data_IF_410765198134
#
_entry.id   IF_410765198134
#
_cell.length_a   1.000
_cell.length_b   1.000
_cell.length_c   1.000
_cell.angle_alpha   90.00
_cell.angle_beta   90.00
_cell.angle_gamma   90.00
#
_symmetry.space_group_name_H-M   'P 1'
#
loop_
_entity.id
_entity.type
_entity.pdbx_description
1 polymer ?
#
# COMPACT_ATOMS: atom_id res chain seq x y z
N UNK A 1 -0.97 26.55 -1.09
CA UNK A 1 -0.79 25.10 -1.63
C UNK A 1 -0.66 23.95 0.06
N UNK A 2 -1.28 23.20 0.32
CA UNK A 2 -1.05 22.25 1.71
C UNK A 2 -0.19 20.45 1.43
N UNK A 3 0.58 20.48 2.00
CA UNK A 3 1.01 19.33 1.62
C UNK A 3 1.00 18.16 3.29
N UNK A 4 0.28 17.23 2.49
CA UNK A 4 -0.09 16.93 3.66
C UNK A 4 0.99 15.05 3.37
N UNK A 5 1.55 14.43 4.28
CA UNK A 5 1.94 12.96 4.26
C UNK A 5 1.34 11.72 4.47
N UNK A 6 0.71 11.42 4.22
CA UNK A 6 0.01 10.13 4.06
C UNK A 6 0.75 8.87 4.56
N UNK A 7 2.25 8.25 4.05
CA UNK A 7 2.82 7.47 4.47
C UNK A 7 3.51 7.34 5.85
N UNK A 8 3.37 6.01 6.20
CA UNK A 8 4.22 6.55 7.40
C UNK A 8 5.70 6.16 7.39
N UNK A 9 6.04 5.65 5.90
CA UNK A 9 7.80 5.09 5.45
C UNK A 9 8.31 6.84 4.67
N UNK A 10 9.65 7.11 4.69
CA UNK A 10 9.99 8.39 4.18
C UNK A 10 10.07 7.65 2.55
N UNK A 11 10.91 6.39 2.86
CA UNK A 11 11.09 5.95 1.14
C UNK A 11 9.68 5.23 0.31
N UNK A 12 8.82 5.67 1.13
CA UNK A 12 6.89 4.77 0.12
C UNK A 12 6.05 6.08 0.37
N UNK A 13 6.30 7.39 -0.11
CA UNK A 13 5.95 8.22 -0.04
C UNK A 13 4.72 7.99 -0.88
N UNK A 14 3.27 8.70 -0.14
CA UNK A 14 1.95 8.76 -0.68
C UNK A 14 1.61 10.40 -0.12
N UNK A 15 1.93 11.43 -1.02
CA UNK A 15 1.97 12.77 -0.88
C UNK A 15 0.20 13.01 -1.07
N UNK A 16 -0.62 14.03 -0.29
CA UNK A 16 -1.88 14.62 -0.34
C UNK A 16 -1.20 16.45 -0.74
N UNK A 17 -1.26 17.28 -1.84
CA UNK A 17 -1.41 18.59 -2.33
C UNK A 17 -2.33 18.68 -2.47
N UNK A 18 -2.65 19.70 -1.69
CA UNK A 18 -4.27 20.15 -1.27
C UNK A 18 -4.37 21.73 -1.76
N UNK A 19 -4.88 22.39 -2.83
CA UNK A 19 -5.25 23.96 -3.26
C UNK A 19 -6.46 24.13 -3.07
N UNK A 20 -7.55 25.53 -2.68
CA UNK A 20 -8.81 25.61 -2.71
C UNK A 20 -9.42 24.87 -3.89
N UNK A 21 -8.94 25.24 -4.87
CA UNK A 21 -9.54 24.41 -6.30
C UNK A 21 -9.08 22.85 -6.62
N UNK A 22 -7.91 22.21 -5.93
CA UNK A 22 -8.00 21.14 -6.42
C UNK A 22 -7.43 20.19 -5.78
N UNK A 23 -7.46 18.77 -5.34
CA UNK A 23 -6.53 18.13 -4.61
C UNK A 23 -5.94 16.55 -5.52
N UNK A 24 -4.72 16.60 -5.28
CA UNK A 24 -3.65 15.55 -6.14
C UNK A 24 -3.11 14.78 -5.26
N UNK A 25 -3.67 13.75 -5.38
CA UNK A 25 -2.58 12.44 -4.68
C UNK A 25 -1.53 12.32 -5.45
N UNK A 26 -0.22 12.16 -5.10
CA UNK A 26 0.80 11.80 -5.60
C UNK A 26 1.26 10.17 -4.79
N UNK A 27 1.21 9.22 -5.84
CA UNK A 27 1.88 8.03 -5.56
C UNK A 27 0.78 7.51 -4.29
N UNK A 28 0.67 5.87 -4.41
CA UNK A 28 0.07 5.25 -3.41
C UNK A 28 0.47 4.01 -3.00
N UNK A 29 1.91 3.98 -2.09
CA UNK A 29 2.84 3.06 -2.11
C UNK A 29 2.62 2.12 -0.80
N UNK A 30 2.01 0.99 -1.20
CA UNK A 30 2.04 0.34 0.09
C UNK A 30 3.32 -0.34 1.20
N UNK A 31 2.91 -0.11 2.24
CA UNK A 31 4.18 -0.03 3.20
C UNK A 31 4.25 -1.88 3.76
N UNK A 32 5.52 -2.18 3.32
CA UNK A 32 5.73 -3.80 3.70
C UNK A 32 6.37 -4.14 4.80
N UNK A 33 6.25 -3.13 6.04
CA UNK A 33 7.54 -3.13 6.83
C UNK A 33 6.46 -4.11 8.11
N UNK A 34 4.63 -4.17 8.02
CA UNK A 34 3.86 -5.08 8.50
C UNK A 34 4.79 -6.63 8.47
N UNK A 35 5.07 -7.35 7.30
CA UNK A 35 5.81 -8.15 7.01
C UNK A 35 6.80 -8.84 8.27
N UNK A 36 7.22 -8.07 8.24
CA UNK A 36 8.46 -8.44 9.56
C UNK A 36 8.23 -9.06 10.93
N UNK A 37 6.64 -8.68 11.23
CA UNK A 37 5.77 -9.54 11.80
C UNK A 37 5.30 -10.88 11.40
N UNK A 38 5.48 -11.51 10.54
CA UNK A 38 4.82 -12.82 10.25
C UNK A 38 5.93 -13.60 9.96
N UNK A 39 5.87 -15.27 9.73
CA UNK A 39 6.76 -15.71 9.76
C UNK A 39 6.96 -16.01 8.33
N UNK A 40 8.20 -16.63 7.50
CA UNK A 40 8.46 -16.27 6.44
C UNK A 40 7.44 -17.54 5.71
N UNK A 41 6.51 -16.89 4.52
CA UNK A 41 5.32 -17.99 3.96
C UNK A 41 6.32 -18.97 3.17
N UNK A 42 6.24 -20.06 3.61
CA UNK A 42 6.83 -21.19 2.90
C UNK A 42 5.39 -21.63 2.03
N UNK A 43 5.93 -21.86 0.80
CA UNK A 43 4.99 -22.98 -0.37
C UNK A 43 5.16 -24.22 -0.09
N UNK A 44 6.38 -24.56 0.43
CA UNK A 44 6.39 -26.11 0.69
C UNK A 44 5.69 -26.07 2.18
N UNK A 45 5.41 -27.57 3.01
CA UNK A 45 5.53 -28.01 4.21
C UNK A 45 7.38 -27.79 4.81
N UNK A 46 7.51 -26.80 5.93
CA UNK A 46 8.70 -27.02 6.43
C UNK A 46 8.88 -27.32 7.68
N UNK A 47 9.36 -28.38 8.06
CA UNK A 47 9.25 -28.64 9.53
C UNK A 47 9.98 -27.96 10.28
N UNK A 48 11.02 -27.16 10.29
CA UNK A 48 11.39 -26.23 11.11
C UNK A 48 10.41 -25.07 11.42
N UNK A 49 9.24 -24.70 10.70
CA UNK A 49 8.77 -23.64 11.11
C UNK A 49 7.61 -24.22 11.64
N UNK A 50 6.72 -25.28 11.64
CA UNK A 50 5.82 -26.04 12.07
C UNK A 50 6.43 -26.61 13.58
N UNK A 51 7.43 -26.64 14.10
CA UNK A 51 8.22 -27.31 14.81
C UNK A 51 8.45 -25.91 15.87
N UNK A 52 7.99 -24.53 15.73
CA UNK A 52 7.98 -23.86 16.66
C UNK A 52 8.12 -23.62 17.56
N UNK A 53 8.10 -22.99 18.89
CA UNK A 53 7.61 -22.98 20.07
C UNK A 53 6.46 -21.94 20.25
N UNK A 54 5.59 -22.30 20.73
CA UNK A 54 4.17 -21.40 21.05
C UNK A 54 4.75 -19.82 22.08
N UNK A 55 4.13 -18.89 21.26
CA UNK A 55 4.47 -17.78 22.54
C UNK A 55 3.50 -17.76 23.58
N UNK A 56 4.25 -17.31 24.45
CA UNK A 56 2.86 -17.06 25.87
C UNK A 56 3.43 -16.02 26.74
N UNK A 57 2.23 -14.66 26.54
CA UNK A 57 2.34 -13.72 27.33
C UNK A 57 2.34 -14.20 28.71
N UNK A 58 2.93 -12.61 29.46
CA UNK A 58 3.10 -13.20 30.81
C UNK A 58 1.49 -13.33 31.90
N UNK A 59 0.70 -12.60 31.20
CA UNK A 59 -0.64 -12.54 31.39
C UNK A 59 -1.67 -14.21 31.39
N UNK A 60 -0.96 -15.07 30.66
CA UNK A 60 -1.27 -16.26 30.21
C UNK A 60 -2.50 -16.57 29.43
N UNK A 61 -2.38 -15.40 28.01
CA UNK A 61 -2.92 -15.68 27.35
C UNK A 61 -2.15 -16.62 26.11
N UNK A 62 -3.00 -17.49 25.52
CA UNK A 62 -2.35 -18.29 24.79
C UNK A 62 -3.21 -17.99 23.50
N UNK A 63 -2.27 -17.50 22.05
CA UNK A 63 -2.48 -18.11 21.00
C UNK A 63 -1.88 -18.77 20.44
N UNK A 64 -2.79 -19.41 19.09
CA UNK A 64 -2.13 -20.79 18.77
C UNK A 64 -1.31 -19.97 17.31
N UNK A 65 -0.99 -18.76 16.82
CA UNK A 65 -0.58 -18.51 15.77
C UNK A 65 0.36 -17.41 16.06
N UNK A 66 0.94 -17.69 17.36
CA UNK A 66 1.90 -16.73 17.81
C UNK A 66 3.57 -17.55 18.01
N UNK A 67 4.43 -17.68 17.16
CA UNK A 67 5.55 -18.58 17.36
C UNK A 67 6.68 -17.70 17.68
N UNK A 68 7.35 -18.17 18.26
CA UNK A 68 8.70 -17.72 19.43
C UNK A 68 10.03 -18.66 18.52
N UNK A 69 10.85 -17.25 17.66
CA UNK A 69 12.08 -17.51 17.11
C UNK A 69 13.16 -16.77 17.45
N UNK A 70 14.23 -17.34 18.25
CA UNK A 70 15.86 -16.18 18.38
C UNK A 70 14.90 -15.19 19.43
N UNK A 71 14.00 -15.45 20.56
CA UNK A 71 13.89 -14.45 21.42
C UNK A 71 12.57 -13.40 20.34
N UNK A 72 12.47 -13.64 19.27
CA UNK A 72 11.61 -12.70 18.93
C UNK A 72 9.99 -13.26 18.40
N UNK A 73 9.03 -13.03 18.13
CA UNK A 73 7.60 -13.29 18.20
C UNK A 73 6.96 -12.92 16.84
N UNK A 74 6.51 -13.59 15.82
CA UNK A 74 6.25 -13.91 14.74
C UNK A 74 4.32 -14.52 14.70
N UNK A 75 4.07 -14.02 13.51
CA UNK A 75 2.51 -14.55 13.37
C UNK A 75 2.42 -15.43 12.46
N UNK A 76 1.58 -16.72 12.67
CA UNK A 76 1.85 -17.94 11.93
C UNK A 76 0.51 -18.00 11.35
N UNK A 77 0.50 -16.62 10.63
CA UNK A 77 -0.98 -16.63 9.44
C UNK A 77 -0.47 -16.00 8.37
N UNK A 78 -1.88 -15.45 7.36
CA UNK A 78 -1.59 -15.09 6.03
C UNK A 78 -1.26 -13.42 6.41
N UNK A 79 -0.10 -13.43 5.51
CA UNK A 79 0.80 -11.80 5.72
C UNK A 79 0.02 -10.95 5.62
N UNK A 80 -0.03 -9.53 6.23
CA UNK A 80 -0.94 -8.68 5.86
C UNK A 80 0.76 -7.61 5.44
N UNK A 81 -0.18 -5.97 4.98
CA UNK A 81 0.47 -5.15 4.57
C UNK A 81 -0.27 -3.75 5.34
N UNK A 82 0.44 -2.58 4.98
CA UNK A 82 -0.02 -1.30 5.95
C UNK A 82 -0.30 -0.28 4.42
N UNK A 83 -1.73 -0.71 4.46
CA UNK A 83 -2.11 0.74 3.00
C UNK A 83 -1.56 2.37 3.76
N UNK A 84 -1.75 3.03 2.98
CA UNK A 84 -1.70 4.57 3.43
C UNK A 84 -2.97 4.70 4.05
N UNK A 85 -3.24 5.83 4.38
CA UNK A 85 -3.65 6.34 6.03
C UNK A 85 -4.91 6.92 5.23
N UNK A 86 -6.23 6.23 4.43
CA UNK A 86 -7.08 6.83 3.43
C UNK A 86 -8.55 7.28 4.63
N UNK A 87 -7.75 6.40 6.34
CA UNK A 87 -9.20 6.58 7.05
C UNK A 87 -9.24 8.46 7.68
N UNK A 88 -7.68 9.21 7.61
CA UNK A 88 -7.67 10.40 8.01
C UNK A 88 -8.20 11.18 6.90
N UNK A 89 -8.31 10.68 5.57
CA UNK A 89 -8.16 11.81 4.43
C UNK A 89 -9.56 11.33 4.20
N UNK A 90 -10.45 12.78 3.84
CA UNK A 90 -11.81 12.35 2.60
C UNK A 90 -11.34 12.36 1.05
N UNK A 91 -11.36 11.07 0.97
CA UNK A 91 -10.56 10.36 0.07
C UNK A 91 -11.86 10.70 -1.45
N UNK A 92 -13.16 10.87 -1.28
CA UNK A 92 -13.82 11.72 -1.84
C UNK A 92 -13.74 13.07 -2.77
N UNK A 93 -12.77 13.81 -1.52
CA UNK A 93 -12.08 15.05 -2.13
C UNK A 93 -11.19 14.97 -2.71
N UNK A 94 -10.11 13.84 -3.60
CA UNK A 94 -9.03 13.33 -4.17
C UNK A 94 -10.07 13.51 -5.96
N UNK A 95 -9.49 14.64 -6.05
CA UNK A 95 -9.63 15.03 -7.73
C UNK A 95 -8.79 13.62 -8.73
N UNK A 96 -7.62 13.94 -8.06
CA UNK A 96 -6.64 13.03 -9.47
C UNK A 96 -5.39 12.57 -8.65
N UNK A 97 -5.08 11.21 -8.96
CA UNK A 97 -4.20 10.38 -8.86
C UNK A 97 -2.90 10.87 -9.46
N UNK A 98 -1.86 10.43 -9.07
CA UNK A 98 -0.71 10.75 -9.81
C UNK A 98 0.13 9.24 -9.94
N UNK A 99 0.52 8.22 -10.52
CA UNK A 99 1.23 7.33 -10.20
C UNK A 99 2.67 7.21 -10.91
N UNK A 100 3.84 7.72 -9.90
CA UNK A 100 4.86 7.92 -10.21
C UNK A 100 6.03 6.95 -11.24
N UNK A 101 5.39 5.50 -10.31
CA UNK A 101 6.36 4.51 -11.13
C UNK A 101 5.11 2.64 -10.26
N UNK A 102 5.74 1.80 -10.76
CA UNK A 102 5.38 0.71 -10.38
C UNK A 102 4.89 0.16 -8.94
N UNK A 103 6.08 0.98 -8.34
CA UNK A 103 5.75 0.49 -6.88
C UNK A 103 5.19 1.24 -5.64
N UNK A 104 4.86 2.68 -6.80
CA UNK A 104 3.65 3.63 -5.84
C UNK A 104 2.14 2.80 -6.82
N UNK A 105 1.78 2.28 -7.57
CA UNK A 105 0.76 1.33 -7.80
C UNK A 105 0.33 0.62 -6.78
N UNK A 106 1.11 0.04 -6.02
CA UNK A 106 0.43 -1.70 -5.66
C UNK A 106 -0.71 -1.16 -4.43
N UNK A 107 -0.44 -0.06 -3.75
CA UNK A 107 -2.00 0.43 -3.06
C UNK A 107 -2.79 0.78 -3.48
N UNK A 108 -2.75 1.20 -4.93
CA UNK A 108 -3.90 2.05 -5.77
C UNK A 108 -5.50 1.20 -5.70
N UNK A 109 -5.49 -0.10 -5.65
CA UNK A 109 -6.97 -0.89 -5.34
C UNK A 109 -7.57 -0.69 -4.19
N UNK A 110 -6.68 -0.43 -2.93
CA UNK A 110 -7.05 0.37 -1.83
C UNK A 110 -7.98 2.08 -1.73
N UNK A 111 -7.37 2.76 -2.77
CA UNK A 111 -8.39 3.82 -3.09
C UNK A 111 -9.36 3.74 -3.65
N UNK A 112 -9.27 2.77 -5.00
CA UNK A 112 -9.82 3.17 -6.58
C UNK A 112 -11.24 2.18 -6.23
N UNK A 113 -11.25 1.16 -5.35
CA UNK A 113 -12.49 0.43 -4.87
C UNK A 113 -13.50 0.86 -3.41
N UNK A 114 -12.83 1.88 -3.07
CA UNK A 114 -13.41 2.69 -2.08
C UNK A 114 -14.74 3.54 -2.85
N UNK A 115 -15.49 2.83 -2.29
CA UNK A 115 -17.93 3.68 -2.97
C UNK A 115 -17.54 5.29 -3.01
N UNK A 116 -16.32 5.69 -2.33
CA UNK A 116 -16.38 7.19 -2.05
C UNK A 116 -15.56 8.14 -2.92
N UNK A 117 -14.55 7.01 -3.89
CA UNK A 117 -13.61 7.63 -4.47
C UNK A 117 -14.53 7.97 -6.26
N UNK A 118 -13.69 9.40 -6.06
CA UNK A 118 -14.46 10.31 -7.55
C UNK A 118 -13.51 10.51 -8.67
N UNK A 119 -12.35 10.52 -7.96
CA UNK A 119 -10.84 11.31 -9.07
C UNK A 119 -10.71 10.55 -9.88
N UNK A 120 -9.83 11.06 -10.80
CA UNK A 120 -8.96 10.07 -11.87
C UNK A 120 -7.75 9.41 -11.56
N UNK A 121 -7.09 8.52 -12.13
CA UNK A 121 -6.10 8.10 -12.11
C UNK A 121 -5.00 8.44 -12.96
N UNK A 122 -3.58 9.00 -12.96
CA UNK A 122 -3.16 8.72 -14.06
C UNK A 122 -1.89 8.06 -13.75
N UNK A 123 -1.24 7.22 -14.80
CA UNK A 123 0.11 6.74 -15.10
C UNK A 123 0.17 6.70 -16.56
N UNK A 124 1.47 6.71 -16.86
CA UNK A 124 2.59 6.19 -17.71
C UNK A 124 2.08 4.80 -18.36
N UNK A 125 1.84 4.08 -19.63
CA UNK A 125 1.96 2.87 -20.24
C UNK A 125 2.32 2.00 -19.68
N UNK A 126 4.55 1.80 -19.48
CA UNK A 126 5.03 0.87 -18.92
C UNK A 126 5.02 0.83 -17.75
N UNK A 127 4.59 1.97 -16.66
CA UNK A 127 4.46 1.66 -15.18
C UNK A 127 2.82 0.91 -14.99
N UNK A 128 2.19 1.14 -15.92
CA UNK A 128 0.91 0.37 -15.57
C UNK A 128 0.87 -1.12 -16.09
N UNK A 129 2.02 -1.54 -17.28
CA UNK A 129 1.50 -3.07 -17.22
C UNK A 129 3.20 -3.48 -16.55
N UNK A 130 4.02 -2.70 -15.91
CA UNK A 130 4.65 -3.60 -15.19
C UNK A 130 4.03 -3.96 -14.03
N UNK A 131 3.37 -2.95 -13.34
CA UNK A 131 2.39 -3.15 -12.10
C UNK A 131 1.69 -3.64 -12.03
N UNK A 132 0.98 -4.19 -13.18
CA UNK A 132 -0.18 -5.46 -12.96
C UNK A 132 0.84 -6.75 -12.90
N UNK A 133 1.69 -7.19 -14.04
CA UNK A 133 2.77 -8.20 -13.84
C UNK A 133 3.06 -8.88 -12.28
N UNK A 134 3.35 -7.45 -11.26
CA UNK A 134 3.68 -7.43 -10.11
C UNK A 134 2.52 -7.66 -9.52
N UNK A 135 1.55 -6.99 -9.31
CA UNK A 135 0.21 -7.00 -8.60
C UNK A 135 0.09 -8.76 -8.43
N UNK A 136 -0.33 -8.85 -10.18
CA UNK A 136 -0.68 -10.31 -10.00
C UNK A 136 -0.02 -11.40 -9.42
N UNK A 137 1.59 -11.14 -9.64
CA UNK A 137 2.34 -12.17 -8.75
C UNK A 137 2.18 -12.13 -7.38
N UNK A 138 2.05 -11.04 -6.65
CA UNK A 138 1.72 -10.49 -5.53
C UNK A 138 0.55 -11.82 -4.82
N UNK A 139 -0.66 -11.38 -5.85
CA UNK A 139 -2.20 -12.18 -5.23
C UNK A 139 -1.64 -13.40 -5.41
N UNK A 140 -1.55 -14.32 -6.83
CA UNK A 140 -0.60 -15.81 -6.95
C UNK A 140 0.19 -16.02 -5.79
N UNK A 141 1.34 -15.55 -5.82
CA UNK A 141 1.62 -15.73 -3.90
C UNK A 141 1.02 -15.78 -3.21
N UNK A 142 0.13 -15.10 -2.66
CA UNK A 142 -0.46 -15.03 -1.84
C UNK A 142 -1.79 -16.05 -1.35
N UNK A 143 -2.29 -16.41 -2.38
CA UNK A 143 -3.17 -17.39 -2.78
C UNK A 143 -2.81 -18.86 -2.47
N UNK A 144 -1.18 -18.77 -2.69
CA UNK A 144 -0.63 -19.92 -2.52
C UNK A 144 -0.11 -20.17 -1.19
N UNK A 145 -0.56 -19.35 -0.73
CA UNK A 145 -0.26 -19.48 1.19
C UNK A 145 -0.73 -20.17 1.55
N UNK A 146 -0.50 -21.37 1.98
CA UNK A 146 -1.19 -22.62 3.00
C UNK A 146 -1.44 -22.37 4.14
N UNK A 147 -1.86 -20.73 5.21
CA UNK A 147 -2.00 -20.72 6.20
C UNK A 147 -3.50 -20.15 6.57
N UNK A 148 -3.77 -20.40 8.13
CA UNK A 148 -5.53 -19.51 8.10
C UNK A 148 -5.06 -18.15 8.52
N UNK A 149 -6.77 -17.44 8.47
CA UNK A 149 -6.46 -16.02 8.97
C UNK A 149 -6.09 -15.75 10.24
N UNK A 150 -5.53 -14.94 10.47
CA UNK A 150 -5.32 -14.50 11.89
C UNK A 150 -6.30 -14.12 12.23
N UNK A 151 -6.38 -14.22 13.92
CA UNK A 151 -7.54 -14.48 15.25
C UNK A 151 -7.69 -13.03 15.36
N UNK A 152 -6.69 -12.02 15.05
CA UNK A 152 -6.87 -10.45 15.00
C UNK A 152 -6.88 -10.04 15.96
N UNK A 153 -7.15 -10.90 17.82
CA UNK A 153 -6.55 -10.79 18.93
C UNK A 153 -5.06 -10.45 18.89
N UNK A 154 -4.16 -11.30 18.66
CA UNK A 154 -2.95 -10.74 17.78
C UNK A 154 -3.06 -9.12 18.19
N UNK A 155 -3.61 -8.12 17.49
CA UNK A 155 -3.52 -7.07 17.56
C UNK A 155 -3.49 -5.44 18.32
N UNK A 156 -4.19 -6.38 19.36
CA UNK A 156 -4.44 -5.43 20.86
C UNK A 156 -2.83 -5.04 21.39
N UNK A 157 -3.12 -4.04 21.66
CA UNK A 157 -2.26 -3.32 22.51
C UNK A 157 -1.33 -4.40 23.23
N UNK A 158 -2.79 -4.70 24.42
CA UNK A 158 -2.25 -5.38 25.40
C UNK A 158 -1.66 -6.97 25.31
N UNK A 159 -1.46 -7.12 23.89
CA UNK A 159 -0.67 -8.61 23.21
C UNK A 159 0.40 -8.09 23.03
N UNK A 160 0.58 -7.29 22.08
CA UNK A 160 2.12 -6.88 20.78
C UNK A 160 2.91 -6.38 22.10
N UNK A 161 2.45 -5.78 22.69
CA UNK A 161 3.05 -4.89 23.96
C UNK A 161 4.31 -5.62 24.51
N UNK A 162 4.27 -7.33 24.61
CA UNK A 162 5.03 -8.06 25.23
C UNK A 162 5.65 -8.56 23.96
N UNK A 163 6.02 -8.23 22.95
CA UNK A 163 6.83 -8.64 21.79
C UNK A 163 7.86 -8.22 21.50
N UNK A 164 8.85 -8.92 21.50
CA UNK A 164 10.72 -8.36 21.83
C UNK A 164 10.75 -7.39 20.44
N UNK A 165 10.16 -7.57 19.47
CA UNK A 165 9.81 -6.98 17.98
C UNK A 165 8.56 -6.59 17.95
N UNK A 166 8.31 -5.69 18.64
CA UNK A 166 7.00 -4.80 18.44
C UNK A 166 6.69 -4.25 16.90
N UNK A 167 6.00 -4.48 16.65
CA UNK A 167 5.22 -3.44 15.25
C UNK A 167 5.63 -2.11 15.23
N UNK A 168 6.00 -1.80 14.17
CA UNK A 168 6.46 -0.26 13.86
C UNK A 168 5.13 0.36 14.03
N UNK A 169 4.36 -0.19 13.46
CA UNK A 169 2.69 1.07 13.19
C UNK A 169 1.80 -0.13 13.83
N UNK A 170 1.05 0.61 14.36
CA UNK A 170 -0.79 -0.19 14.82
C UNK A 170 -1.28 -1.51 13.48
N UNK A 171 -1.01 -2.47 14.13
CA UNK A 171 -1.59 -3.97 13.65
C UNK A 171 -2.98 -3.86 13.39
N UNK A 172 -3.93 -3.21 13.99
CA UNK A 172 -5.05 -2.59 13.19
C UNK A 172 -5.44 -2.20 12.38
N UNK A 173 -4.31 -1.10 11.93
CA UNK A 173 -4.15 -0.83 10.27
C UNK A 173 -4.11 -1.56 9.62
N UNK A 174 -3.31 -2.77 9.76
CA UNK A 174 -2.92 -3.29 8.75
C UNK A 174 -4.49 -4.14 7.94
N UNK A 175 -4.14 -4.42 6.56
CA UNK A 175 -5.16 -5.22 6.11
C UNK A 175 -4.40 -6.01 4.96
N UNK A 176 -4.95 -7.27 5.00
CA UNK A 176 -4.83 -8.06 3.42
C UNK A 176 -4.76 -7.36 2.49
N UNK A 177 -4.13 -8.19 1.48
CA UNK A 177 -3.71 -7.37 0.40
C UNK A 177 -5.41 -7.36 -0.60
N UNK A 178 -5.82 -6.89 -1.58
CA UNK A 178 -6.97 -6.92 -2.20
C UNK A 178 -7.34 -7.90 -3.08
N UNK A 179 -8.65 -8.58 -3.54
CA UNK A 179 -8.77 -9.34 -4.66
C UNK A 179 -8.31 -9.34 -5.91
N UNK A 180 -8.13 -10.47 -6.69
CA UNK A 180 -7.72 -10.17 -8.51
C UNK A 180 -9.06 -9.19 -9.24
N UNK A 181 -10.47 -9.55 -8.77
CA UNK A 181 -11.43 -8.63 -9.08
C UNK A 181 -11.06 -6.86 -8.93
N UNK A 182 -10.55 -6.86 -7.36
CA UNK A 182 -10.67 -5.34 -7.32
C UNK A 182 -9.11 -4.90 -7.91
N UNK A 183 -8.34 -5.73 -8.08
CA UNK A 183 -6.72 -5.07 -9.09
C UNK A 183 -7.49 -5.11 -10.76
N UNK A 184 -8.48 -5.75 -11.43
CA UNK A 184 -8.75 -5.07 -12.39
C UNK A 184 -9.74 -4.19 -12.36
N UNK A 185 -10.62 -3.99 -11.49
CA UNK A 185 -11.33 -2.93 -11.46
C UNK A 185 -10.68 -1.88 -11.61
N UNK A 186 -9.58 -1.90 -10.32
CA UNK A 186 -8.81 -0.44 -10.41
C UNK A 186 -8.11 -0.43 -11.20
N UNK A 187 -7.05 -1.15 -12.37
CA UNK A 187 -6.79 -1.22 -13.35
C UNK A 187 -7.20 -0.51 -14.47
N UNK A 188 -8.74 -1.25 -14.51
CA UNK A 188 -9.64 -0.30 -15.67
C UNK A 188 -9.74 1.17 -15.89
N UNK A 189 -9.58 1.71 -14.88
CA UNK A 189 -9.61 3.15 -13.93
C UNK A 189 -8.64 3.96 -14.70
N UNK A 190 -7.49 3.41 -14.43
CA UNK A 190 -6.25 4.43 -14.90
C UNK A 190 -6.40 4.47 -16.45
N UNK A 191 -6.40 6.18 -16.24
CA UNK A 191 -6.00 6.71 -17.66
C UNK A 191 -4.34 6.25 -17.75
N UNK A 192 -4.11 6.25 -18.97
CA UNK A 192 -2.77 6.17 -19.50
C UNK A 192 -2.48 7.48 -20.25
N UNK A 193 -1.09 7.99 -19.68
CA UNK A 193 -0.27 9.13 -20.31
C UNK A 193 0.93 9.31 -20.82
N UNK A 194 0.88 9.61 -21.84
CA UNK A 194 2.74 9.96 -22.49
C UNK A 194 3.58 11.07 -22.17
N UNK A 195 4.94 10.60 -22.16
CA UNK A 195 5.71 11.80 -21.64
C UNK A 195 5.85 13.23 -22.71
N UNK A 196 5.51 13.89 -21.42
CA UNK A 196 5.38 15.52 -22.26
C UNK A 196 3.61 15.78 -22.71
N UNK A 197 2.98 14.89 -22.16
CA UNK A 197 1.67 14.86 -22.62
C UNK A 197 1.10 16.05 -21.46
N UNK A 198 0.09 17.19 -21.81
CA UNK A 198 -0.16 17.77 -21.19
C UNK A 198 -1.83 17.32 -20.62
N UNK A 199 -2.15 16.99 -19.60
CA UNK A 199 -3.58 16.81 -19.16
C UNK A 199 -4.18 17.72 -18.50
N UNK A 200 -5.49 18.58 -18.42
CA UNK A 200 -5.95 19.30 -18.21
C UNK A 200 -7.18 18.73 -16.98
N UNK A 201 -6.80 18.98 -16.04
CA UNK A 201 -8.21 18.58 -14.70
C UNK A 201 -8.88 19.64 -14.39
N UNK A 202 -10.45 19.43 -14.99
CA UNK A 202 -11.59 20.34 -14.23
C UNK A 202 -11.17 21.41 -14.68
N UNK A 203 -10.24 21.96 -15.44
CA UNK A 203 -10.24 23.61 -15.89
C UNK A 203 -9.14 24.29 -14.78
N UNK A 204 -8.96 23.53 -13.80
CA UNK A 204 -7.87 24.16 -12.78
C UNK A 204 -6.38 23.57 -12.61
N UNK A 205 -6.05 22.57 -13.62
CA UNK A 205 -5.32 22.51 -13.09
C UNK A 205 -4.49 21.16 -14.41
N UNK A 206 -3.30 21.63 -14.60
CA UNK A 206 -2.32 21.02 -16.14
C UNK A 206 -1.61 20.03 -15.29
N UNK A 207 -1.02 19.09 -15.82
CA UNK A 207 -0.32 18.01 -15.19
C UNK A 207 0.37 17.21 -16.54
N UNK A 208 1.70 17.05 -16.38
CA UNK A 208 2.48 16.32 -17.41
C UNK A 208 3.17 15.40 -16.52
N UNK A 209 3.81 14.16 -17.22
CA UNK A 209 4.62 12.91 -17.08
C UNK A 209 6.33 13.24 -17.83
N UNK A 210 6.91 13.55 -17.13
CA UNK A 210 8.54 13.78 -17.73
C UNK A 210 8.95 12.19 -17.20
N UNK A 211 10.08 11.67 -17.77
CA UNK A 211 10.87 10.52 -17.20
C UNK A 211 11.66 10.73 -16.24
N UNK A 212 11.83 9.89 -15.25
CA UNK A 212 12.66 10.50 -13.95
C UNK A 212 13.74 9.74 -14.12
N UNK A 213 13.68 8.28 -15.02
CA UNK A 213 15.09 7.76 -15.20
C UNK A 213 15.37 6.56 -14.19
N UNK A 214 14.80 6.26 -13.03
CA UNK A 214 14.58 5.79 -12.13
C UNK A 214 14.05 3.83 -12.47
N UNK A 215 12.89 3.68 -13.16
CA UNK A 215 12.29 2.74 -13.43
C UNK A 215 12.20 2.53 -14.84
N UNK A 216 11.44 1.76 -15.95
CA UNK A 216 10.91 1.60 -16.70
C UNK A 216 9.04 2.15 -16.63
N UNK A 217 8.65 3.17 -17.71
CA UNK A 217 7.83 3.69 -17.14
C UNK A 217 7.55 5.17 -16.06
N UNK A 218 8.87 5.11 -15.29
CA UNK A 218 9.05 5.92 -14.24
C UNK A 218 8.80 7.40 -14.49
N UNK A 219 8.20 8.43 -13.96
CA UNK A 219 7.46 9.85 -14.06
C UNK A 219 7.96 10.66 -13.00
N UNK A 220 8.59 11.66 -13.17
CA UNK A 220 8.23 13.12 -12.27
C UNK A 220 7.07 13.55 -13.06
N UNK A 221 6.46 14.26 -12.25
CA UNK A 221 5.08 14.67 -12.49
C UNK A 221 5.41 16.84 -12.38
N UNK A 222 4.75 16.96 -13.31
CA UNK A 222 4.51 18.72 -13.13
C UNK A 222 3.27 18.69 -12.66
N UNK A 223 2.88 20.01 -12.17
CA UNK A 223 1.71 19.83 -11.83
C UNK A 223 1.75 21.17 -11.91
N UNK A 224 0.71 22.03 -12.32
CA UNK A 224 0.52 23.69 -12.93
C UNK A 224 -0.88 24.51 -12.59
N UNK A 225 -0.90 25.06 -12.04
CA UNK A 225 -2.03 25.93 -11.78
C UNK A 225 -1.89 26.99 -12.65
N UNK A 226 -3.14 27.85 -12.15
CA UNK A 226 -2.92 29.55 -13.02
C UNK A 226 -1.69 30.53 -11.98
N UNK A 227 -1.45 29.91 -10.87
CA UNK A 227 -0.72 30.91 -10.22
C UNK A 227 0.80 29.91 -9.67
N UNK A 228 1.00 28.64 -9.55
CA UNK A 228 2.03 27.59 -9.10
C UNK A 228 2.49 26.76 -10.02
N UNK A 229 3.54 26.27 -10.25
CA UNK A 229 4.26 25.42 -10.91
C UNK A 229 4.63 24.20 -9.47
N UNK A 230 4.70 23.28 -9.56
CA UNK A 230 5.35 22.18 -8.56
C UNK A 230 5.87 20.92 -9.73
N UNK A 231 7.02 20.46 -9.73
CA UNK A 231 7.59 19.61 -10.09
C UNK A 231 9.34 19.15 -9.71
#
# INVERSE_FOLDING_TARGET
MQLTCLSWHPQRPSLLLKWPSATVMLDCAIDTSALASFLPASLVQCTRLSSLPGFRPPDGGVSNQLLTCCEQVFVDALPEVHPPEFYATAVESIDVVLVSNWMSMIALPFITERPDFRGVVYATDPTVQLGRLVMEELLEFVERINRDKSDDKWKEKEMWKWFPNQPSTDPKQWSRLYTTEQMNSCLSKVKLIAYRETVNIHGVLSVSAFSSGFSIGSANWTIQTDYEKVG
#
